data_IF_546654104188
#
_entry.id   IF_546654104188
#
_cell.length_a   1.000
_cell.length_b   1.000
_cell.length_c   1.000
_cell.angle_alpha   90.00
_cell.angle_beta   90.00
_cell.angle_gamma   90.00
#
_symmetry.space_group_name_H-M   'P 1'
#
loop_
_entity.id
_entity.type
_entity.pdbx_description
1 polymer ?
#
# COMPACT_ATOMS: atom_id res chain seq x y z
N UNK A 1 4.04 -37.80 1.64
CA UNK A 1 4.52 -38.28 0.40
C UNK A 1 4.83 -36.61 -0.14
N UNK A 2 5.95 -36.36 -0.62
CA UNK A 2 5.84 -35.00 -1.75
C UNK A 2 5.50 -35.11 -2.67
N UNK A 3 5.07 -33.75 -3.43
CA UNK A 3 4.35 -33.61 -4.20
C UNK A 3 5.48 -32.38 -5.07
N UNK A 4 6.62 -33.03 -6.07
CA UNK A 4 7.81 -32.47 -6.41
C UNK A 4 7.10 -31.42 -7.15
N UNK A 5 6.61 -31.93 -8.25
CA UNK A 5 5.89 -31.40 -9.43
C UNK A 5 5.20 -29.75 -8.84
N UNK A 6 3.98 -29.81 -7.82
CA UNK A 6 3.47 -28.44 -7.34
C UNK A 6 4.92 -27.29 -6.89
N UNK A 7 6.11 -27.66 -6.79
CA UNK A 7 6.93 -26.77 -6.71
C UNK A 7 7.21 -26.18 -7.54
N UNK A 8 7.01 -26.15 -9.03
CA UNK A 8 8.17 -25.56 -9.95
C UNK A 8 7.01 -24.57 -10.24
N UNK A 9 6.73 -23.32 -10.25
CA UNK A 9 5.26 -22.33 -10.49
C UNK A 9 4.29 -21.85 -11.78
N UNK A 10 5.02 -22.97 -12.62
CA UNK A 10 4.56 -23.24 -13.88
C UNK A 10 3.19 -24.10 -13.49
N UNK A 11 4.02 -25.22 -13.55
CA UNK A 11 3.55 -26.71 -12.95
C UNK A 11 2.44 -26.55 -11.86
N UNK A 12 2.58 -25.64 -11.25
CA UNK A 12 1.36 -25.53 -9.96
C UNK A 12 0.27 -24.41 -10.22
N UNK A 13 0.77 -23.26 -11.03
CA UNK A 13 -0.20 -22.35 -11.89
C UNK A 13 -1.18 -22.84 -12.49
N UNK A 14 -0.71 -24.10 -13.40
CA UNK A 14 -1.57 -25.12 -14.24
C UNK A 14 -2.67 -25.79 -13.58
N UNK A 15 -2.25 -26.13 -12.24
CA UNK A 15 -3.45 -27.11 -11.44
C UNK A 15 -4.30 -26.30 -10.80
N UNK A 16 -5.03 -27.40 -10.45
CA UNK A 16 -6.78 -26.79 -10.30
C UNK A 16 -6.31 -26.15 -8.43
N UNK A 17 -5.51 -26.26 -7.46
CA UNK A 17 -5.07 -25.61 -6.15
C UNK A 17 -4.41 -24.02 -6.66
N UNK A 18 -3.21 -24.20 -7.73
CA UNK A 18 -2.90 -22.86 -7.76
C UNK A 18 -3.99 -21.88 -9.09
N UNK A 19 -4.96 -22.48 -9.34
CA UNK A 19 -5.85 -21.32 -10.18
C UNK A 19 -7.25 -21.22 -8.86
N UNK A 20 -6.99 -21.80 -7.84
CA UNK A 20 -7.78 -21.53 -6.59
C UNK A 20 -7.08 -20.49 -5.89
N UNK A 21 -6.24 -20.87 -5.62
CA UNK A 21 -4.96 -19.82 -4.86
C UNK A 21 -4.97 -18.23 -5.62
N UNK A 22 -5.20 -18.56 -7.29
CA UNK A 22 -4.83 -16.94 -7.64
C UNK A 22 -6.14 -16.79 -7.55
N UNK A 23 -7.43 -17.53 -8.01
CA UNK A 23 -9.04 -15.68 -7.72
C UNK A 23 -8.78 -15.67 -6.31
N UNK A 24 -8.10 -16.41 -4.78
CA UNK A 24 -8.25 -15.73 -3.57
C UNK A 24 -7.41 -15.04 -4.20
N UNK A 25 -6.46 -14.64 -4.36
CA UNK A 25 -5.17 -13.47 -4.90
C UNK A 25 -6.04 -12.71 -5.18
N UNK A 26 -6.93 -12.30 -6.21
CA UNK A 26 -7.69 -11.71 -7.11
C UNK A 26 -8.35 -10.84 -6.20
N UNK A 27 -9.14 -11.55 -5.78
CA UNK A 27 -9.97 -10.82 -4.44
C UNK A 27 -9.19 -9.70 -3.45
N UNK A 28 -8.63 -10.50 -3.11
CA UNK A 28 -7.45 -9.69 -2.00
C UNK A 28 -6.79 -8.36 -2.73
N UNK A 29 -6.34 -8.88 -4.03
CA UNK A 29 -5.79 -7.48 -4.95
C UNK A 29 -6.49 -6.79 -5.36
N UNK A 30 -8.22 -6.82 -5.24
CA UNK A 30 -8.50 -6.08 -5.74
C UNK A 30 -9.26 -4.97 -4.65
N UNK A 31 -9.76 -5.82 -3.47
CA UNK A 31 -9.82 -5.22 -2.22
C UNK A 31 -9.06 -4.00 -1.93
N UNK A 32 -7.27 -4.43 -1.88
CA UNK A 32 -6.53 -3.38 -1.80
C UNK A 32 -6.43 -2.36 -2.69
N UNK A 33 -6.56 -2.66 -4.12
CA UNK A 33 -6.85 -1.53 -5.23
C UNK A 33 -8.02 -0.84 -4.71
N UNK A 34 -9.30 -1.48 -4.41
CA UNK A 34 -10.49 -0.32 -3.97
C UNK A 34 -9.87 0.21 -2.71
N UNK A 35 -9.19 0.10 -1.86
CA UNK A 35 -9.18 1.29 -0.37
C UNK A 35 -7.88 2.07 -0.81
N UNK A 36 -7.20 1.23 -1.54
CA UNK A 36 -5.94 2.53 -2.05
C UNK A 36 -7.05 3.73 -2.44
N UNK A 37 -7.69 3.12 -4.07
CA UNK A 37 -8.34 4.46 -4.69
C UNK A 37 -9.25 5.21 -3.63
N UNK A 38 -10.34 4.63 -3.11
CA UNK A 38 -11.02 5.25 -2.06
C UNK A 38 -10.12 6.02 -1.42
N UNK A 39 -8.92 6.03 -0.54
CA UNK A 39 -8.26 6.97 0.09
C UNK A 39 -7.72 7.81 -0.83
N UNK A 40 -6.95 7.62 -1.63
CA UNK A 40 -6.13 8.55 -2.59
C UNK A 40 -7.43 9.60 -3.06
N UNK A 41 -8.65 9.51 -3.23
CA UNK A 41 -9.70 10.19 -3.84
C UNK A 41 -9.97 11.41 -1.89
N UNK A 42 -10.12 10.23 -1.43
CA UNK A 42 -10.70 11.32 -0.04
C UNK A 42 -9.37 12.56 0.12
N UNK A 43 -7.95 12.23 0.00
CA UNK A 43 -7.29 13.28 0.16
C UNK A 43 -7.22 14.57 -0.99
N UNK A 44 -7.63 13.91 -2.40
CA UNK A 44 -7.79 14.69 -3.40
C UNK A 44 -8.88 15.74 -2.82
N UNK A 45 -9.87 15.35 -2.34
CA UNK A 45 -11.24 15.92 -1.89
C UNK A 45 -11.36 16.53 -0.92
N UNK A 46 -10.05 16.75 0.23
CA UNK A 46 -9.88 17.15 1.34
C UNK A 46 -8.26 18.19 1.52
N UNK A 47 -8.32 18.21 -0.02
CA UNK A 47 -6.99 19.27 -0.34
C UNK A 47 -5.44 19.21 0.95
N UNK A 48 -5.15 17.76 0.78
CA UNK A 48 -4.33 17.30 1.58
C UNK A 48 -3.61 17.63 2.89
N UNK A 49 -4.78 18.03 3.66
CA UNK A 49 -4.89 19.37 5.11
C UNK A 49 -3.80 17.54 5.91
N UNK A 50 -4.18 16.50 5.81
CA UNK A 50 -3.28 15.69 6.75
C UNK A 50 -1.70 15.14 6.32
N UNK A 51 -1.52 15.90 4.56
CA UNK A 51 -0.27 15.37 4.13
C UNK A 51 0.42 16.29 4.26
N UNK A 52 0.46 17.51 4.23
CA UNK A 52 1.14 18.66 4.22
C UNK A 52 2.15 18.50 5.23
N UNK A 53 2.43 17.46 6.46
CA UNK A 53 3.05 17.22 7.33
C UNK A 53 4.59 17.10 6.98
N UNK A 54 4.70 16.42 5.99
CA UNK A 54 5.24 15.36 5.39
C UNK A 54 6.69 16.25 4.17
N UNK A 55 6.62 17.36 3.68
CA UNK A 55 7.05 18.32 2.71
C UNK A 55 8.07 18.92 3.52
N UNK A 56 8.99 18.06 3.49
CA UNK A 56 10.82 18.19 3.69
C UNK A 56 11.21 19.49 3.27
N UNK A 57 10.79 20.29 2.05
CA UNK A 57 11.40 21.08 1.73
C UNK A 57 10.91 22.67 1.78
N UNK A 58 10.38 22.83 2.72
CA UNK A 58 9.94 24.11 3.41
C UNK A 58 10.43 24.59 4.55
N UNK A 59 11.30 25.17 4.32
CA UNK A 59 11.78 25.90 5.73
C UNK A 59 11.06 26.84 6.68
N UNK A 60 10.11 27.45 6.09
CA UNK A 60 9.40 28.06 6.55
C UNK A 60 8.35 27.54 7.43
N UNK A 61 8.13 26.17 7.67
CA UNK A 61 7.41 25.30 8.46
C UNK A 61 7.96 25.25 10.21
N UNK A 62 8.83 25.85 10.49
CA UNK A 62 9.41 25.69 12.07
C UNK A 62 7.98 26.05 12.57
N UNK A 63 7.23 26.70 12.07
CA UNK A 63 6.53 27.66 13.22
C UNK A 63 5.13 26.41 13.29
N UNK A 64 4.75 25.56 12.51
CA UNK A 64 3.51 25.14 12.06
C UNK A 64 3.64 23.59 12.94
N UNK A 65 5.24 23.20 12.71
CA UNK A 65 5.64 21.92 13.15
C UNK A 65 5.07 22.06 14.75
N UNK A 66 4.96 23.16 15.96
CA UNK A 66 4.84 23.05 17.09
C UNK A 66 3.13 23.32 17.25
N UNK A 67 2.27 23.23 16.47
CA UNK A 67 0.92 23.49 16.60
C UNK A 67 0.19 22.09 15.76
N UNK A 68 0.34 21.43 15.20
CA UNK A 68 0.34 19.97 14.71
C UNK A 68 0.77 19.00 15.61
N UNK A 69 0.38 18.68 16.97
CA UNK A 69 0.28 17.59 17.07
C UNK A 69 0.51 16.38 15.94
N UNK A 70 1.40 15.39 16.37
CA UNK A 70 2.05 14.58 15.53
C UNK A 70 0.98 13.88 15.29
N UNK A 71 -0.31 14.21 13.85
CA UNK A 71 -1.44 13.38 14.08
C UNK A 71 -0.78 12.00 13.57
N UNK A 72 -1.12 11.00 14.00
CA UNK A 72 -0.81 9.45 14.02
C UNK A 72 -1.57 9.61 12.65
N UNK A 73 -0.55 9.21 11.09
CA UNK A 73 -0.81 9.02 9.79
C UNK A 73 -1.69 7.23 9.99
N UNK A 74 -2.20 7.04 9.06
CA UNK A 74 -2.38 5.62 9.24
C UNK A 74 -1.21 5.26 7.81
N UNK A 75 -0.58 3.99 7.86
CA UNK A 75 0.15 3.37 7.77
C UNK A 75 0.39 3.77 5.81
N UNK A 76 -0.92 3.20 5.16
CA UNK A 76 -1.66 3.84 4.32
C UNK A 76 -0.90 5.10 3.42
N UNK A 77 -1.54 5.82 4.69
CA UNK A 77 -1.38 7.41 4.35
C UNK A 77 0.08 7.73 3.99
N UNK A 78 0.96 7.17 4.85
CA UNK A 78 2.59 7.41 5.09
C UNK A 78 2.58 7.19 3.45
N UNK A 79 2.58 5.36 2.82
CA UNK A 79 2.74 4.76 1.87
C UNK A 79 1.87 6.01 0.49
N UNK A 80 1.20 6.53 0.65
CA UNK A 80 0.71 7.33 -0.38
C UNK A 80 1.09 8.69 -0.31
N UNK A 81 1.52 9.30 0.84
CA UNK A 81 2.99 10.03 0.83
C UNK A 81 4.07 10.00 0.05
N UNK A 82 4.71 9.12 0.71
CA UNK A 82 6.02 8.52 -0.18
C UNK A 82 6.06 8.74 -1.72
N UNK A 83 4.67 7.85 -2.10
CA UNK A 83 4.63 7.95 -4.02
C UNK A 83 4.66 9.34 -4.52
N UNK A 84 3.59 9.91 -3.55
CA UNK A 84 3.75 11.77 -4.10
C UNK A 84 5.04 12.52 -4.23
N UNK A 85 6.38 12.18 -3.43
CA UNK A 85 7.73 12.13 -3.03
C UNK A 85 8.44 11.84 -3.81
N UNK A 86 7.54 10.69 -5.07
CA UNK A 86 8.83 9.84 -5.70
C UNK A 86 9.50 8.84 -5.00
N UNK A 87 9.56 8.41 -4.05
CA UNK A 87 10.12 7.49 -3.49
C UNK A 87 9.67 6.11 -3.17
N UNK A 88 8.34 6.23 -3.66
CA UNK A 88 8.30 4.37 -4.47
C UNK A 88 7.12 4.36 -5.48
N UNK A 89 7.28 3.33 -6.42
CA UNK A 89 6.41 3.06 -6.96
C UNK A 89 4.84 2.63 -6.31
N UNK A 90 4.34 2.72 -7.58
CA UNK A 90 2.58 1.87 -7.30
C UNK A 90 2.99 -0.08 -7.26
N UNK A 91 3.56 -0.50 -7.82
CA UNK A 91 4.03 -1.87 -7.02
C UNK A 91 4.83 -2.11 -5.91
N UNK A 92 5.78 -0.78 -5.51
CA UNK A 92 6.41 -0.64 -3.98
C UNK A 92 5.39 -0.40 -3.39
N UNK A 93 4.20 0.20 -2.91
CA UNK A 93 2.93 -0.19 -2.33
C UNK A 93 2.25 -1.32 -2.26
N UNK A 94 2.24 -1.88 -3.24
CA UNK A 94 1.62 -3.05 -3.18
C UNK A 94 2.37 -4.22 -2.33
N UNK A 95 3.75 -4.43 -2.08
CA UNK A 95 4.67 -5.49 -2.01
C UNK A 95 4.04 -4.63 -0.44
N UNK A 96 4.72 -3.51 0.10
CA UNK A 96 4.76 -2.95 1.41
C UNK A 96 3.73 -3.48 1.79
N UNK A 97 1.97 -3.11 1.38
CA UNK A 97 0.95 -3.60 1.95
C UNK A 97 0.23 -4.91 1.99
N UNK A 98 0.82 -5.56 1.42
CA UNK A 98 0.53 -6.87 0.82
C UNK A 98 1.43 -8.01 2.08
N UNK A 99 3.13 -7.11 2.37
CA UNK A 99 3.61 -7.94 3.09
C UNK A 99 3.11 -7.51 4.99
N UNK A 100 2.35 -6.11 5.12
CA UNK A 100 1.91 -6.00 6.28
C UNK A 100 0.29 -6.38 6.44
N UNK A 101 -0.65 -6.79 5.56
CA UNK A 101 -1.86 -7.74 5.56
C UNK A 101 -1.56 -9.26 5.84
N UNK A 102 -0.40 -9.79 5.34
CA UNK A 102 -0.25 -10.86 5.78
C UNK A 102 1.15 -11.89 6.35
N UNK A 103 2.28 -10.72 6.95
CA UNK A 103 3.00 -10.67 7.47
C UNK A 103 2.61 -10.65 9.22
N UNK A 104 2.82 -12.00 9.79
CA UNK A 104 2.14 -11.33 10.86
C UNK A 104 3.57 -12.20 12.07
#
# INVERSE_FOLDING_TARGET
MLRPWLHSKLTFSLSSSGQMFKKGLDIVRGFSKKIINERQKYHGDTKGIHLECFNENNKDSEVIYHRSSKKKLAMLDLLIAAKKNGHIDDDGIWEEVDTFMFEV
#
